data_IF_057105862917
#
_entry.id   IF_057105862917
#
_cell.length_a   1.000
_cell.length_b   1.000
_cell.length_c   1.000
_cell.angle_alpha   90.00
_cell.angle_beta   90.00
_cell.angle_gamma   90.00
#
_symmetry.space_group_name_H-M   'P 1'
#
loop_
_entity.id
_entity.type
_entity.pdbx_description
1 polymer ?
#
# COMPACT_ATOMS: atom_id res chain seq x y z
N UNK A 1 6.96 -15.40 -16.38
CA UNK A 1 6.35 -14.39 -15.97
C UNK A 1 5.36 -15.20 -14.70
N UNK A 2 5.40 -15.20 -13.58
CA UNK A 2 4.68 -15.86 -13.17
C UNK A 2 3.45 -14.09 -12.98
N UNK A 3 2.02 -14.97 -13.16
CA UNK A 3 1.04 -14.30 -13.32
C UNK A 3 -0.24 -14.55 -12.00
N UNK A 4 -0.41 -13.33 -11.68
CA UNK A 4 -1.33 -13.30 -10.93
C UNK A 4 -2.78 -13.34 -11.08
N UNK A 5 -3.99 -13.62 -10.45
CA UNK A 5 -5.49 -13.74 -10.90
C UNK A 5 -5.90 -13.40 -9.94
N UNK A 6 -7.19 -13.43 -10.19
CA UNK A 6 -8.38 -12.97 -8.98
C UNK A 6 -7.64 -13.87 -7.54
N UNK A 7 -8.21 -15.42 -8.22
CA UNK A 7 -8.36 -16.27 -7.09
C UNK A 7 -6.70 -16.10 -6.35
N UNK A 8 -5.52 -16.02 -6.39
CA UNK A 8 -4.68 -15.94 -6.02
C UNK A 8 -4.19 -15.05 -5.08
N UNK A 9 -3.42 -15.45 -3.85
CA UNK A 9 -2.93 -14.57 -2.83
C UNK A 9 -2.17 -14.74 -2.21
N UNK A 10 -0.98 -14.38 -2.47
CA UNK A 10 0.59 -14.44 -2.18
C UNK A 10 0.68 -13.49 -0.58
N UNK A 11 0.91 -14.77 0.61
CA UNK A 11 1.35 -14.10 2.08
C UNK A 11 2.92 -14.29 1.98
N UNK A 12 3.02 -12.93 3.22
CA UNK A 12 5.03 -13.34 3.36
C UNK A 12 5.10 -12.00 4.21
N UNK A 13 5.57 -12.00 4.83
CA UNK A 13 6.01 -10.95 5.67
C UNK A 13 8.03 -11.23 6.40
N UNK A 14 7.64 -10.45 7.55
CA UNK A 14 9.39 -10.26 8.15
C UNK A 14 8.72 -10.06 9.73
N UNK A 15 9.23 -11.04 10.78
CA UNK A 15 8.92 -10.33 12.29
C UNK A 15 7.74 -10.01 12.27
N UNK A 16 7.74 -8.62 12.44
CA UNK A 16 6.11 -7.98 12.87
C UNK A 16 5.57 -7.32 11.91
N UNK A 17 6.01 -7.77 10.53
CA UNK A 17 5.38 -6.75 9.20
C UNK A 17 4.61 -8.15 8.64
N UNK A 18 3.37 -7.84 8.39
CA UNK A 18 2.57 -9.68 7.54
C UNK A 18 2.21 -8.75 6.58
N UNK A 19 1.99 -9.83 5.43
CA UNK A 19 1.12 -9.12 4.45
C UNK A 19 0.65 -10.38 3.33
N UNK A 20 0.02 -10.02 2.95
CA UNK A 20 -1.01 -11.02 1.61
C UNK A 20 -1.28 -9.64 0.64
N UNK A 21 -1.22 -10.17 -0.57
CA UNK A 21 -1.45 -10.04 -2.26
C UNK A 21 -2.35 -10.69 -2.95
N UNK A 22 -3.68 -10.06 -3.14
CA UNK A 22 -4.45 -10.12 -4.33
C UNK A 22 -4.41 -9.96 -5.66
N UNK A 23 -4.79 -10.20 -6.64
CA UNK A 23 -4.81 -9.42 -7.54
C UNK A 23 -6.28 -9.55 -8.30
N UNK A 24 -6.49 -8.67 -8.84
CA UNK A 24 -8.12 -8.82 -9.36
C UNK A 24 -8.46 -7.76 -10.66
N UNK A 25 -8.58 -8.16 -11.79
CA UNK A 25 -8.85 -7.32 -13.20
C UNK A 25 -7.60 -6.95 -12.93
N UNK A 26 -7.04 -5.66 -13.47
CA UNK A 26 -6.11 -4.97 -13.23
C UNK A 26 -5.56 -3.75 -12.00
N UNK A 27 -5.72 -4.44 -11.06
CA UNK A 27 -5.91 -3.81 -9.54
C UNK A 27 -5.10 -4.72 -8.78
N UNK A 28 -4.03 -4.56 -7.55
CA UNK A 28 -3.51 -5.06 -7.11
C UNK A 28 -3.56 -4.45 -5.56
N UNK A 29 -3.87 -5.25 -4.20
CA UNK A 29 -4.22 -5.11 -3.16
C UNK A 29 -3.34 -5.88 -2.48
N UNK A 30 -2.28 -4.53 -1.85
CA UNK A 30 -1.75 -5.32 -0.49
C UNK A 30 -1.99 -4.98 0.60
N UNK A 31 -2.13 -5.89 1.47
CA UNK A 31 -3.15 -5.77 2.98
C UNK A 31 -1.93 -6.18 3.78
N UNK A 32 -1.83 -5.55 4.70
CA UNK A 32 -0.46 -5.20 5.43
C UNK A 32 -1.03 -5.40 7.20
N UNK A 33 -0.44 -6.28 7.90
CA UNK A 33 -0.93 -6.46 9.00
C UNK A 33 0.44 -6.03 9.86
N UNK A 34 0.45 -5.63 11.32
CA UNK A 34 1.52 -5.33 11.79
C UNK A 34 2.45 -3.77 11.97
N UNK A 35 3.59 -3.96 11.74
CA UNK A 35 4.38 -2.70 12.10
C UNK A 35 5.28 -2.43 10.91
N UNK A 36 5.01 -1.41 10.32
CA UNK A 36 5.97 -0.88 9.07
C UNK A 36 6.51 0.34 9.61
N UNK A 37 7.85 0.01 9.50
CA UNK A 37 8.90 0.54 10.61
C UNK A 37 10.60 0.31 9.89
N UNK A 38 11.74 0.91 10.53
CA UNK A 38 12.59 0.79 9.92
C UNK A 38 13.43 -0.60 9.86
N UNK A 39 12.91 -1.74 10.56
CA UNK A 39 13.11 -3.21 10.44
C UNK A 39 12.16 -4.27 9.72
N UNK A 40 11.57 -3.19 8.90
CA UNK A 40 10.42 -3.98 7.97
C UNK A 40 9.90 -3.34 6.51
N UNK A 41 11.02 -2.42 6.56
CA UNK A 41 10.37 -1.74 4.84
C UNK A 41 11.03 -2.00 3.94
N UNK A 42 12.49 -2.41 4.31
CA UNK A 42 13.14 -2.78 2.92
C UNK A 42 12.33 -4.27 2.23
N UNK A 43 11.91 -5.21 3.14
CA UNK A 43 11.56 -6.16 1.93
C UNK A 43 9.96 -5.87 1.77
N UNK A 44 9.26 -4.97 2.35
CA UNK A 44 8.15 -4.46 1.59
C UNK A 44 8.58 -3.58 0.25
N UNK A 45 9.67 -2.92 0.73
CA UNK A 45 9.57 -1.89 -0.92
C UNK A 45 10.12 -2.89 -1.92
N UNK A 46 10.52 -3.65 -1.42
CA UNK A 46 11.03 -5.05 -2.69
C UNK A 46 9.75 -5.56 -3.15
N UNK A 47 9.15 -6.03 -2.27
CA UNK A 47 7.36 -6.65 -3.19
C UNK A 47 6.86 -5.62 -3.43
N UNK A 48 6.39 -4.18 -3.45
CA UNK A 48 6.22 -3.11 -4.19
C UNK A 48 6.72 -3.17 -5.41
N UNK A 49 7.51 -2.95 -5.70
CA UNK A 49 8.64 -2.66 -6.79
C UNK A 49 8.06 -3.88 -7.85
N UNK A 50 8.43 -5.07 -7.14
CA UNK A 50 8.38 -5.89 -8.18
C UNK A 50 6.81 -6.28 -8.56
N UNK A 51 5.48 -5.83 -8.00
CA UNK A 51 4.15 -6.22 -8.20
C UNK A 51 4.52 -4.70 -9.07
N UNK A 52 4.79 -3.74 -9.15
CA UNK A 52 4.76 -2.84 -10.16
C UNK A 52 5.01 -3.11 -11.19
N UNK A 53 6.12 -4.54 -11.95
CA UNK A 53 6.67 -5.16 -12.86
C UNK A 53 5.37 -5.31 -13.93
N UNK A 54 4.17 -5.89 -12.95
CA UNK A 54 3.18 -5.94 -13.32
C UNK A 54 2.26 -5.47 -13.90
N UNK A 55 2.50 -3.86 -14.20
CA UNK A 55 1.82 -2.68 -14.85
C UNK A 55 0.92 -2.67 -14.37
N UNK A 56 0.06 -2.70 -12.88
CA UNK A 56 -1.20 -2.45 -12.56
C UNK A 56 -1.62 -1.53 -12.82
N UNK A 57 -2.51 -0.97 -13.35
CA UNK A 57 -3.28 0.26 -13.00
C UNK A 57 -3.53 1.07 -11.29
N UNK A 58 -3.29 0.08 -10.18
CA UNK A 58 -3.56 0.68 -9.26
C UNK A 58 -3.18 -0.13 -8.52
N UNK A 59 -2.11 0.00 -7.47
CA UNK A 59 -1.67 -0.26 -6.13
C UNK A 59 -2.06 -0.43 -4.81
N UNK A 60 -3.32 -1.18 -4.41
CA UNK A 60 -3.73 -0.25 -3.00
C UNK A 60 -3.37 -0.93 -1.78
N UNK A 61 -2.86 -0.57 -0.82
CA UNK A 61 -2.34 -0.79 0.27
C UNK A 61 -3.08 -0.60 1.15
N UNK A 62 -3.74 -2.00 1.92
CA UNK A 62 -4.58 -1.99 2.83
C UNK A 62 -3.97 -2.00 4.18
N UNK A 63 -4.43 -0.72 5.41
CA UNK A 63 -3.91 -0.63 5.88
C UNK A 63 -4.89 -0.43 7.40
N UNK A 64 -5.81 -1.58 7.18
CA UNK A 64 -6.26 -1.56 8.13
C UNK A 64 -6.12 -2.19 9.43
N UNK A 65 -5.13 -3.18 9.35
CA UNK A 65 -4.29 -3.92 10.45
C UNK A 65 -2.91 -3.30 10.58
N UNK A 66 -2.68 -2.31 10.22
CA UNK A 66 -1.45 -1.90 10.56
C UNK A 66 -1.11 -0.79 11.45
N UNK A 67 -1.04 -1.35 12.45
CA UNK A 67 -0.78 -1.05 13.81
C UNK A 67 0.35 0.12 14.30
N UNK A 68 1.37 -0.17 13.21
CA UNK A 68 2.28 1.07 14.13
C UNK A 68 3.05 1.35 12.55
N UNK A 69 3.63 2.73 12.13
CA UNK A 69 3.63 3.44 11.13
C UNK A 69 5.07 4.60 11.64
N UNK A 70 6.20 4.52 11.20
CA UNK A 70 6.94 5.35 11.41
C UNK A 70 7.46 6.14 10.23
N UNK A 71 8.52 7.04 10.54
CA UNK A 71 9.06 7.95 9.66
C UNK A 71 9.81 7.19 8.29
N UNK A 72 10.31 6.11 8.73
CA UNK A 72 10.71 5.01 7.31
C UNK A 72 9.70 4.44 6.80
N UNK A 73 8.56 3.69 7.39
CA UNK A 73 7.44 3.66 6.64
C UNK A 73 7.04 4.40 5.89
N UNK A 74 6.65 5.49 6.32
CA UNK A 74 6.50 6.73 5.27
C UNK A 74 6.89 6.92 4.39
N UNK A 75 8.49 7.06 4.45
CA UNK A 75 9.05 7.38 3.48
C UNK A 75 8.77 6.15 2.21
N UNK A 76 8.89 4.70 2.39
CA UNK A 76 8.50 4.02 2.21
C UNK A 76 7.49 3.99 1.03
N UNK A 77 6.80 3.96 1.77
CA UNK A 77 5.23 4.36 0.72
C UNK A 77 5.25 5.61 -0.04
N UNK A 78 5.65 6.73 0.18
CA UNK A 78 6.23 7.56 -0.96
C UNK A 78 6.68 7.35 -1.78
N UNK A 79 7.83 6.85 -1.93
CA UNK A 79 9.01 5.80 -2.69
C UNK A 79 8.29 5.40 -3.55
N UNK A 80 7.17 4.55 -3.18
CA UNK A 80 6.54 3.27 -4.10
C UNK A 80 5.63 3.86 -4.61
N UNK A 81 4.64 4.93 -4.46
CA UNK A 81 3.88 5.72 -5.00
C UNK A 81 4.60 6.84 -5.75
N UNK A 82 5.86 6.85 -5.72
CA UNK A 82 6.54 7.60 -6.91
C UNK A 82 6.77 6.94 -8.18
N UNK A 83 7.42 5.28 -7.56
CA UNK A 83 7.36 4.51 -8.83
C UNK A 83 6.37 4.24 -9.33
N UNK A 84 5.48 4.08 -8.71
CA UNK A 84 3.79 3.66 -9.40
C UNK A 84 4.01 4.75 -10.33
N UNK A 85 3.86 5.94 -9.69
CA UNK A 85 3.31 6.90 -11.24
C UNK A 85 4.49 7.10 -12.10
N UNK A 86 5.44 6.80 -11.71
CA UNK A 86 6.59 6.62 -13.47
C UNK A 86 6.36 5.95 -14.41
N UNK A 87 5.23 4.50 -13.78
CA UNK A 87 5.10 3.70 -14.88
C UNK A 87 3.51 3.64 -14.92
N UNK A 88 2.80 4.24 -14.65
CA UNK A 88 1.44 4.56 -14.96
C UNK A 88 0.88 3.67 -14.29
N UNK A 89 0.90 4.21 -12.68
CA UNK A 89 0.11 3.30 -12.36
C UNK A 89 -0.48 4.65 -10.94
N UNK A 90 -1.47 4.34 -10.26
CA UNK A 90 -1.63 4.87 -9.05
C UNK A 90 -1.27 3.91 -7.95
N UNK A 91 -0.61 4.49 -6.88
CA UNK A 91 -0.83 3.77 -5.06
C UNK A 91 -1.25 4.57 -4.02
N UNK A 92 -2.40 3.65 -3.71
CA UNK A 92 -2.86 4.75 -2.70
C UNK A 92 -3.23 3.76 -1.70
N UNK A 93 -3.45 4.33 -0.53
CA UNK A 93 -3.50 3.76 1.00
C UNK A 93 -4.77 3.68 1.44
N UNK A 94 -5.48 2.42 1.97
CA UNK A 94 -6.81 2.29 1.78
C UNK A 94 -7.08 1.67 3.22
N UNK A 95 -8.51 2.30 3.85
CA UNK A 95 -8.66 1.49 4.76
C UNK A 95 -7.85 1.73 5.96
N UNK A 96 -7.32 2.79 6.04
CA UNK A 96 -6.03 3.38 7.17
C UNK A 96 -6.68 3.53 8.55
N UNK A 97 -6.04 2.67 9.75
CA UNK A 97 -6.17 3.47 11.38
C UNK A 97 -6.56 4.83 11.08
N UNK A 98 -7.53 4.79 12.16
CA UNK A 98 -6.82 6.94 12.52
C UNK A 98 -5.49 6.98 12.63
N UNK A 99 -4.91 6.44 13.46
CA UNK A 99 -3.18 6.59 13.46
C UNK A 99 -2.91 7.01 12.72
N UNK A 100 -2.98 6.08 11.41
CA UNK A 100 -2.20 6.07 10.46
C UNK A 100 -2.60 7.42 9.50
N UNK A 101 -4.18 7.57 9.54
CA UNK A 101 -4.54 9.00 9.46
C UNK A 101 -3.80 10.12 9.54
N UNK A 102 -3.83 9.96 11.09
CA UNK A 102 -3.44 11.07 11.67
C UNK A 102 -1.87 11.46 11.24
N UNK A 103 -1.16 10.35 11.23
CA UNK A 103 0.29 10.39 10.91
C UNK A 103 0.44 11.19 9.69
N UNK A 104 -0.05 10.51 8.53
CA UNK A 104 -0.04 11.18 7.25
C UNK A 104 -0.53 12.84 6.98
N UNK A 105 -1.70 12.47 8.26
CA UNK A 105 -2.02 14.23 7.56
C UNK A 105 -0.94 15.36 8.05
N UNK A 106 -0.38 14.80 9.86
CA UNK A 106 0.87 15.48 10.40
C UNK A 106 2.09 15.88 9.49
N UNK A 107 2.21 14.87 8.41
CA UNK A 107 3.42 14.85 7.30
C UNK A 107 2.94 15.84 6.74
N UNK A 108 1.72 15.97 6.11
CA UNK A 108 0.98 16.17 4.68
C UNK A 108 1.13 15.58 3.42
N UNK A 109 0.87 14.56 3.96
CA UNK A 109 0.62 13.22 3.16
C UNK A 109 -0.73 12.56 2.29
N UNK A 110 -1.55 13.09 3.30
CA UNK A 110 -2.67 12.29 3.46
C UNK A 110 -3.09 12.69 2.13
N UNK A 111 -3.16 13.32 1.29
CA UNK A 111 -3.42 13.99 -0.05
C UNK A 111 -3.01 12.67 -0.83
N UNK A 112 -1.64 12.89 -1.04
CA UNK A 112 -0.57 11.93 -1.80
C UNK A 112 -1.11 10.39 -1.56
N UNK A 113 -1.38 9.83 -0.35
CA UNK A 113 -1.24 8.96 -0.13
C UNK A 113 -2.34 8.18 0.09
N UNK A 114 -3.47 8.63 0.70
CA UNK A 114 -4.74 8.63 1.19
C UNK A 114 -5.75 8.19 -0.19
N UNK A 115 -6.61 6.87 0.05
CA UNK A 115 -7.52 6.76 -1.13
C UNK A 115 -8.28 8.42 -1.11
N UNK A 116 -8.90 8.87 -2.38
CA UNK A 116 -9.43 10.07 -2.62
C UNK A 116 -11.33 9.41 -2.24
N UNK A 117 -11.68 10.03 -1.19
CA UNK A 117 -12.87 9.97 -0.46
C UNK A 117 -13.52 10.68 -1.70
N UNK A 118 -13.72 10.76 -2.88
CA UNK A 118 -13.91 11.53 -3.82
C UNK A 118 -14.07 9.97 -4.98
N UNK A 119 -13.16 9.39 -5.22
CA UNK A 119 -13.25 8.38 -5.64
C UNK A 119 -14.33 6.76 -4.98
N UNK A 120 -14.37 6.87 -3.82
CA UNK A 120 -15.31 6.10 -2.82
C UNK A 120 -16.82 6.82 -3.20
N UNK A 121 -17.57 5.98 -4.05
CA UNK A 121 -18.92 6.78 -3.70
C UNK A 121 -19.96 6.93 -2.78
N UNK A 122 -19.66 5.70 -1.86
CA UNK A 122 -20.33 5.95 -0.71
C UNK A 122 -19.55 6.59 0.22
N UNK A 123 -18.15 7.02 0.06
CA UNK A 123 -17.79 8.41 0.31
C UNK A 123 -18.63 9.97 0.70
N UNK A 124 -18.60 9.92 -0.73
CA UNK A 124 -19.08 10.63 -1.56
C UNK A 124 -20.70 12.04 -0.32
N UNK A 125 -21.37 10.87 -0.15
CA UNK A 125 -22.14 11.49 0.50
C UNK A 125 -22.00 12.72 1.46
#
# INVERSE_FOLDING_TARGET
MVRLNTEEVLTGGVERLRWSVAAEESEIVVALAGELDLATVDPLGRLLGELLQYRPTTVAVDAARLSFLDSSGIQCLVDAAQAATNVGCKLVVQRPTANVVRVLGICGLDQLLLADAESDPTARR
#
